data_IF_594721064216
#
_entry.id   IF_594721064216
#
_cell.length_a   1.000
_cell.length_b   1.000
_cell.length_c   1.000
_cell.angle_alpha   90.00
_cell.angle_beta   90.00
_cell.angle_gamma   90.00
#
_symmetry.space_group_name_H-M   'P 1'
#
loop_
_entity.id
_entity.type
_entity.pdbx_description
1 polymer ?
#
# COMPACT_ATOMS: atom_id res chain seq x y z
N UNK A 1 -23.92 39.50 -0.94
CA UNK A 1 -24.11 37.44 -1.65
C UNK A 1 -22.59 37.45 -1.61
N UNK A 2 -23.05 36.15 -0.87
CA UNK A 2 -21.32 35.42 -0.35
C UNK A 2 -21.34 34.65 -1.63
N UNK A 3 -20.56 34.54 -2.60
CA UNK A 3 -20.36 33.93 -3.31
C UNK A 3 -19.69 31.83 -3.05
N UNK A 4 -18.82 32.22 -2.20
CA UNK A 4 -18.54 30.76 -1.97
C UNK A 4 -19.24 30.44 -0.52
N UNK A 5 -20.37 30.83 -0.10
CA UNK A 5 -21.57 30.04 0.85
C UNK A 5 -22.63 29.74 -0.36
N UNK A 6 -22.79 30.44 -1.36
CA UNK A 6 -23.81 29.17 -2.55
C UNK A 6 -23.41 28.26 -3.11
N UNK A 7 -21.71 28.07 -3.21
CA UNK A 7 -21.34 27.61 -4.25
C UNK A 7 -21.35 25.92 -3.37
N UNK A 8 -21.18 26.53 -1.83
CA UNK A 8 -21.08 25.19 -1.06
C UNK A 8 -22.55 24.36 -0.81
N UNK A 9 -23.41 25.58 -0.56
CA UNK A 9 -25.08 25.23 -0.42
C UNK A 9 -25.32 24.14 -1.88
N UNK A 10 -24.58 24.80 -3.13
CA UNK A 10 -25.39 23.96 -3.97
C UNK A 10 -24.49 22.49 -4.21
N UNK A 11 -22.84 22.52 -3.68
CA UNK A 11 -22.39 21.16 -3.60
C UNK A 11 -22.81 20.21 -2.59
N UNK A 12 -23.44 20.87 -1.80
CA UNK A 12 -23.92 20.03 -0.63
C UNK A 12 -25.39 19.58 -1.21
N UNK A 13 -26.43 20.65 -2.18
CA UNK A 13 -27.44 19.68 -2.84
C UNK A 13 -26.78 18.40 -3.73
N UNK A 14 -26.19 19.00 -4.58
CA UNK A 14 -25.74 17.97 -5.43
C UNK A 14 -25.02 16.48 -4.57
N UNK A 15 -24.78 16.73 -3.84
CA UNK A 15 -24.10 15.38 -2.72
C UNK A 15 -25.67 15.14 -2.45
N UNK A 16 -26.36 15.63 -1.70
CA UNK A 16 -27.27 14.62 -1.66
C UNK A 16 -28.01 14.28 -2.49
N UNK A 17 -28.48 15.17 -3.98
CA UNK A 17 -29.18 14.47 -5.10
C UNK A 17 -28.29 13.15 -5.64
N UNK A 18 -27.33 13.31 -5.27
CA UNK A 18 -26.15 12.30 -5.99
C UNK A 18 -26.05 10.94 -5.13
N UNK A 19 -26.09 10.88 -4.02
CA UNK A 19 -26.26 10.14 -3.11
C UNK A 19 -27.45 9.34 -3.16
N UNK A 20 -28.38 10.19 -3.47
CA UNK A 20 -30.02 9.33 -3.78
C UNK A 20 -30.08 8.91 -5.01
N UNK A 21 -29.69 9.45 -5.99
CA UNK A 21 -29.53 8.64 -7.11
C UNK A 21 -28.69 7.13 -7.75
N UNK A 22 -27.37 7.64 -6.47
CA UNK A 22 -26.70 6.03 -6.45
C UNK A 22 -27.38 5.23 -5.30
N UNK A 23 -28.28 5.51 -4.36
CA UNK A 23 -28.81 4.60 -3.81
C UNK A 23 -29.70 3.85 -4.24
N UNK A 24 -30.43 4.67 -5.58
CA UNK A 24 -31.29 3.63 -6.54
C UNK A 24 -30.39 2.89 -7.02
N UNK A 25 -29.76 3.30 -7.60
CA UNK A 25 -28.50 2.27 -8.68
C UNK A 25 -28.19 0.75 -7.58
N UNK A 26 -28.57 1.54 -6.22
CA UNK A 26 -27.93 -0.05 -5.24
C UNK A 26 -28.69 -0.60 -4.75
N UNK A 27 -30.00 -0.11 -4.89
CA UNK A 27 -31.34 -1.38 -4.20
C UNK A 27 -30.68 -2.67 -5.24
N UNK A 28 -30.67 -3.88 -4.75
CA UNK A 28 -30.30 -5.30 -5.38
C UNK A 28 -31.96 -5.75 -5.26
N UNK A 29 -32.61 -6.65 -6.71
CA UNK A 29 -33.29 -7.01 -6.10
C UNK A 29 -33.35 -8.90 -5.83
N UNK A 30 -34.30 -9.16 -5.11
CA UNK A 30 -33.99 -10.23 -4.78
C UNK A 30 -33.68 -11.61 -5.78
N UNK A 31 -32.67 -12.48 -5.51
CA UNK A 31 -32.06 -13.10 -6.71
C UNK A 31 -33.53 -14.21 -6.91
N UNK A 32 -33.27 -14.86 -8.52
CA UNK A 32 -34.47 -15.68 -9.18
C UNK A 32 -34.04 -16.50 -8.37
N UNK A 33 -35.23 -17.98 -8.43
CA UNK A 33 -34.94 -19.44 -7.64
C UNK A 33 -33.54 -20.07 -8.01
N UNK A 34 -33.12 -19.71 -9.72
CA UNK A 34 -31.85 -20.67 -9.96
C UNK A 34 -30.39 -20.29 -9.23
N UNK A 35 -30.89 -18.69 -8.76
CA UNK A 35 -29.41 -18.47 -7.93
C UNK A 35 -29.64 -17.84 -7.31
N UNK A 36 -30.54 -18.71 -5.94
CA UNK A 36 -30.85 -18.49 -4.61
C UNK A 36 -29.73 -19.71 -4.08
N UNK A 37 -28.72 -20.05 -4.86
CA UNK A 37 -27.81 -21.08 -3.81
C UNK A 37 -26.57 -20.82 -4.37
N UNK A 38 -25.35 -20.89 -3.93
CA UNK A 38 -24.04 -20.53 -3.72
C UNK A 38 -23.31 -21.09 -3.53
N UNK A 39 -22.23 -21.71 -4.31
CA UNK A 39 -21.16 -22.32 -3.39
C UNK A 39 -20.60 -22.01 -1.89
N UNK A 40 -20.34 -22.55 -0.96
CA UNK A 40 -19.73 -22.01 0.58
C UNK A 40 -18.10 -22.74 0.16
N UNK A 41 -17.18 -22.05 0.88
CA UNK A 41 -15.86 -22.47 1.08
C UNK A 41 -15.53 -23.80 2.23
N UNK A 42 -16.84 -24.44 2.65
CA UNK A 42 -16.46 -25.68 3.37
C UNK A 42 -17.13 -26.52 2.48
N UNK A 43 -17.44 -26.23 1.13
CA UNK A 43 -17.56 -27.39 0.27
C UNK A 43 -19.04 -27.65 0.21
N UNK A 44 -20.02 -26.98 1.26
CA UNK A 44 -21.11 -27.25 1.42
C UNK A 44 -21.92 -26.18 0.12
N UNK A 45 -23.14 -25.65 0.15
CA UNK A 45 -23.87 -24.43 -0.28
C UNK A 45 -24.65 -23.81 0.53
N UNK A 46 -24.37 -22.81 0.86
CA UNK A 46 -25.55 -21.57 0.82
C UNK A 46 -26.63 -21.12 0.23
N UNK A 47 -27.61 -21.04 1.21
CA UNK A 47 -28.69 -20.64 0.38
C UNK A 47 -28.94 -18.96 0.79
N UNK A 48 -30.14 -18.57 0.14
CA UNK A 48 -30.25 -17.12 0.00
C UNK A 48 -31.37 -16.65 1.22
N UNK A 49 -31.33 -16.01 2.17
CA UNK A 49 -32.18 -15.93 3.38
C UNK A 49 -32.87 -14.13 2.95
N UNK A 50 -32.44 -13.46 2.21
CA UNK A 50 -33.00 -11.85 2.59
C UNK A 50 -32.19 -10.93 2.02
N UNK A 51 -32.67 -9.51 1.73
CA UNK A 51 -32.00 -8.40 1.49
C UNK A 51 -31.39 -7.79 2.80
N UNK A 52 -30.13 -7.69 3.02
CA UNK A 52 -29.65 -6.98 4.13
C UNK A 52 -29.14 -5.63 4.15
N UNK A 53 -29.29 -4.25 4.65
CA UNK A 53 -28.67 -3.13 4.26
C UNK A 53 -26.87 -3.11 4.50
N UNK A 54 -26.18 -2.26 4.07
CA UNK A 54 -25.27 -1.49 4.38
C UNK A 54 -25.30 0.13 3.69
N UNK A 55 -24.36 0.59 4.59
CA UNK A 55 -24.33 1.92 4.74
C UNK A 55 -22.86 2.38 3.21
N UNK A 56 -22.71 2.77 2.48
CA UNK A 56 -21.59 3.22 1.60
C UNK A 56 -21.33 4.48 1.95
N UNK A 57 -20.07 5.38 2.25
CA UNK A 57 -19.61 6.76 2.02
C UNK A 57 -19.17 6.65 0.62
N UNK A 58 -19.82 7.34 -0.43
CA UNK A 58 -19.09 7.50 -1.77
C UNK A 58 -18.63 8.66 -1.94
N UNK A 59 -18.12 8.75 -3.29
CA UNK A 59 -18.00 10.14 -3.74
C UNK A 59 -18.64 11.68 -3.74
N UNK A 60 -19.55 10.88 -3.46
CA UNK A 60 -21.06 12.47 -3.51
C UNK A 60 -21.72 12.31 -2.08
N UNK A 61 -21.40 11.32 -1.37
CA UNK A 61 -21.89 11.45 -0.27
C UNK A 61 -22.61 9.92 0.68
N UNK A 62 -23.42 9.91 1.42
CA UNK A 62 -23.51 8.74 2.14
C UNK A 62 -24.53 7.51 1.32
N UNK A 63 -24.45 6.88 0.70
CA UNK A 63 -25.93 6.08 -0.30
C UNK A 63 -26.03 4.49 0.55
N UNK A 64 -27.17 4.27 1.09
CA UNK A 64 -27.56 3.17 1.47
C UNK A 64 -27.90 2.02 0.19
N UNK A 65 -27.56 1.06 0.69
CA UNK A 65 -27.34 -0.13 -0.70
C UNK A 65 -28.57 -1.16 0.25
N UNK A 66 -29.47 -2.11 -0.43
CA UNK A 66 -29.44 -3.33 0.12
C UNK A 66 -29.55 -4.64 -0.86
N UNK A 67 -28.87 -5.85 -0.56
CA UNK A 67 -28.30 -6.43 -1.10
C UNK A 67 -28.46 -8.24 -0.61
N UNK A 68 -28.30 -9.23 -1.41
CA UNK A 68 -28.45 -10.48 -0.93
C UNK A 68 -27.97 -11.05 0.05
N UNK A 69 -28.29 -11.77 0.99
CA UNK A 69 -27.51 -12.37 1.63
C UNK A 69 -28.05 -13.89 1.94
N UNK A 70 -26.38 -14.89 2.19
CA UNK A 70 -26.65 -16.00 1.89
C UNK A 70 -26.02 -16.52 2.52
N UNK A 71 -26.62 -17.63 3.82
CA UNK A 71 -26.14 -18.33 4.98
C UNK A 71 -26.16 -20.00 4.29
N UNK A 72 -24.96 -20.31 4.71
CA UNK A 72 -24.64 -21.81 4.61
C UNK A 72 -24.89 -22.65 6.18
N UNK A 73 -25.88 -23.45 5.70
CA UNK A 73 -26.44 -24.18 6.96
C UNK A 73 -25.19 -24.97 7.67
N UNK A 74 -24.59 -25.48 7.07
CA UNK A 74 -23.38 -26.26 8.01
C UNK A 74 -22.20 -25.45 8.47
N UNK A 75 -21.65 -24.70 8.12
CA UNK A 75 -20.84 -23.85 8.77
C UNK A 75 -20.94 -22.54 9.40
N UNK A 76 -22.31 -22.10 8.73
CA UNK A 76 -23.11 -20.84 9.28
C UNK A 76 -21.87 -19.66 8.83
N UNK A 77 -21.23 -19.58 7.81
CA UNK A 77 -20.66 -18.53 7.50
C UNK A 77 -21.42 -17.89 6.14
N UNK A 78 -21.87 -16.73 6.47
CA UNK A 78 -22.71 -15.31 5.44
C UNK A 78 -21.59 -15.09 4.68
N UNK A 79 -22.52 -14.85 3.55
CA UNK A 79 -21.98 -14.13 2.27
C UNK A 79 -22.49 -13.44 1.74
N UNK A 80 -21.91 -12.06 0.94
CA UNK A 80 -22.45 -10.89 0.73
C UNK A 80 -22.01 -10.76 -0.72
N UNK A 81 -22.32 -11.67 -2.41
CA UNK A 81 -21.78 -11.51 -3.15
C UNK A 81 -21.37 -10.02 -3.96
N UNK A 82 -22.65 -9.17 -3.92
CA UNK A 82 -22.39 -7.95 -3.91
C UNK A 82 -21.52 -7.14 -3.59
N UNK A 83 -21.11 -7.37 -2.40
CA UNK A 83 -19.80 -6.81 -1.94
C UNK A 83 -18.56 -7.10 -2.38
N UNK A 84 -17.82 -8.24 -2.98
CA UNK A 84 -17.05 -8.36 -3.84
C UNK A 84 -17.28 -7.83 -5.29
N UNK A 85 -18.52 -7.74 -5.63
CA UNK A 85 -18.42 -6.90 -7.15
C UNK A 85 -18.64 -5.51 -7.03
N UNK A 86 -18.77 -4.92 -6.45
CA UNK A 86 -18.81 -3.88 -5.70
C UNK A 86 -17.05 -3.23 -4.89
N UNK A 87 -16.31 -4.25 -5.09
CA UNK A 87 -15.25 -4.21 -3.90
C UNK A 87 -15.47 -3.06 -2.60
N UNK A 88 -16.61 -3.37 -1.69
CA UNK A 88 -16.59 -3.15 -0.92
C UNK A 88 -16.62 -3.86 0.63
N UNK A 89 -15.95 -5.29 0.12
CA UNK A 89 -15.92 -6.02 1.42
C UNK A 89 -15.23 -5.47 2.57
N UNK A 90 -15.59 -6.05 3.26
CA UNK A 90 -15.18 -5.63 4.87
C UNK A 90 -14.98 -4.08 5.05
N UNK A 91 -15.75 -3.56 4.43
CA UNK A 91 -15.55 -1.80 4.35
C UNK A 91 -17.15 -1.01 4.17
N UNK A 92 -17.31 0.02 4.69
CA UNK A 92 -18.30 1.01 4.29
C UNK A 92 -18.12 2.17 2.99
N UNK A 93 -16.71 2.38 2.83
CA UNK A 93 -16.01 3.07 1.75
C UNK A 93 -16.19 2.78 0.81
N UNK A 94 -16.75 2.84 -0.60
CA UNK A 94 -16.55 2.93 -1.78
C UNK A 94 -15.12 2.79 -2.77
N UNK A 95 -14.53 2.38 -3.79
CA UNK A 95 -13.60 2.46 -4.35
C UNK A 95 -12.63 3.81 -4.30
N UNK A 96 -13.65 4.47 -4.27
CA UNK A 96 -13.16 6.26 -4.51
C UNK A 96 -13.43 7.08 -3.35
N UNK A 97 -13.86 6.55 -2.49
CA UNK A 97 -13.26 7.35 -0.75
C UNK A 97 -12.18 6.78 -0.69
N UNK A 98 -12.30 5.45 -0.71
CA UNK A 98 -10.71 5.01 -0.37
C UNK A 98 -9.67 5.35 -0.64
N UNK A 99 -9.23 5.17 -2.48
CA UNK A 99 -8.32 6.00 -3.40
C UNK A 99 -8.41 7.61 -2.48
N UNK A 100 -9.69 8.54 -2.09
CA UNK A 100 -9.26 9.73 -1.77
C UNK A 100 -8.20 9.55 -0.45
N UNK A 101 -9.10 8.78 1.05
CA UNK A 101 -7.96 8.55 1.71
C UNK A 101 -6.98 8.08 1.31
N UNK A 102 -5.92 7.43 0.84
CA UNK A 102 -4.90 6.92 0.44
C UNK A 102 -3.64 8.04 -0.09
N UNK A 103 -4.64 9.08 -1.13
CA UNK A 103 -4.13 10.46 -1.64
C UNK A 103 -3.35 11.13 -0.67
N UNK A 104 -4.85 11.46 0.54
CA UNK A 104 -5.02 12.62 1.62
C UNK A 104 -4.38 11.90 2.79
N UNK A 105 -3.72 10.77 2.84
CA UNK A 105 -3.44 9.77 4.16
C UNK A 105 -1.35 10.24 3.43
N UNK A 106 -1.62 10.02 2.41
CA UNK A 106 0.36 9.89 1.95
C UNK A 106 0.83 11.41 1.99
N UNK A 107 0.03 12.44 1.67
CA UNK A 107 0.58 13.91 1.56
C UNK A 107 0.96 14.57 2.52
N UNK A 108 0.01 14.39 4.33
CA UNK A 108 -0.21 15.11 5.01
C UNK A 108 -0.40 13.95 6.26
N UNK A 109 -0.31 14.48 7.64
CA UNK A 109 -1.09 14.03 8.87
C UNK A 109 -2.26 13.63 8.91
N UNK A 110 -2.78 12.38 9.32
CA UNK A 110 -3.95 11.88 8.77
C UNK A 110 -5.03 13.15 9.03
N UNK A 111 -5.02 13.66 10.44
CA UNK A 111 -5.91 14.64 10.77
C UNK A 111 -6.09 15.93 10.09
N UNK A 112 -5.08 16.44 9.26
CA UNK A 112 -5.00 17.33 7.73
C UNK A 112 -5.81 16.36 6.94
N UNK A 113 -5.46 15.34 6.53
CA UNK A 113 -5.99 14.76 5.57
C UNK A 113 -7.36 14.27 5.51
N UNK A 114 -8.41 14.19 6.97
CA UNK A 114 -9.25 14.15 7.76
C UNK A 114 -9.92 16.35 6.77
N UNK A 115 -9.62 16.92 7.67
CA UNK A 115 -9.80 18.51 6.70
C UNK A 115 -9.79 18.73 5.53
N UNK A 116 -8.78 18.30 4.71
CA UNK A 116 -9.04 17.97 3.07
C UNK A 116 -9.93 17.36 3.10
N UNK A 117 -10.72 16.27 3.34
CA UNK A 117 -11.28 15.37 2.67
C UNK A 117 -13.35 16.40 3.56
N UNK A 118 -13.30 17.04 4.10
CA UNK A 118 -14.11 17.79 4.28
C UNK A 118 -13.96 19.09 3.26
N UNK A 119 -13.06 20.01 3.23
CA UNK A 119 -12.54 21.12 2.41
C UNK A 119 -12.97 20.38 1.05
N UNK A 120 -12.02 19.80 0.08
CA UNK A 120 -11.77 19.74 -0.87
C UNK A 120 -13.13 18.44 -1.60
N UNK A 121 -13.78 17.37 -0.81
CA UNK A 121 -14.36 16.36 -1.39
C UNK A 121 -16.01 17.19 -0.41
N UNK A 122 -15.36 17.92 0.41
CA UNK A 122 -17.16 17.57 0.88
C UNK A 122 -17.84 16.87 1.96
N UNK A 123 -16.64 15.58 2.21
CA UNK A 123 -16.53 14.53 2.88
C UNK A 123 -16.70 14.64 4.51
N UNK A 124 -17.52 14.52 4.80
CA UNK A 124 -17.28 14.41 6.39
C UNK A 124 -16.32 12.74 7.02
N UNK A 125 -15.11 12.78 7.34
CA UNK A 125 -14.79 11.50 7.76
C UNK A 125 -13.91 11.47 9.17
N UNK A 126 -13.28 10.05 9.69
CA UNK A 126 -12.56 10.31 10.99
C UNK A 126 -11.24 10.58 10.23
N UNK A 127 -10.28 10.76 11.55
CA UNK A 127 -8.80 11.05 11.25
C UNK A 127 -8.53 9.12 11.30
N UNK A 128 -9.14 8.27 12.23
CA UNK A 128 -8.81 7.12 11.75
C UNK A 128 -9.53 6.34 10.99
N UNK A 129 -10.22 6.62 10.11
CA UNK A 129 -10.44 6.27 8.85
C UNK A 129 -9.32 6.54 7.46
N UNK A 130 -8.99 7.68 7.65
CA UNK A 130 -8.06 7.99 6.50
C UNK A 130 -6.55 7.31 6.98
N UNK A 131 -6.18 7.39 8.57
CA UNK A 131 -4.98 6.29 8.72
C UNK A 131 -5.35 4.81 8.76
N UNK A 132 -6.08 4.00 9.02
CA UNK A 132 -6.35 2.76 8.51
C UNK A 132 -6.50 2.16 6.96
N UNK A 133 -7.38 3.61 6.25
CA UNK A 133 -7.50 2.87 4.58
C UNK A 133 -6.32 3.34 3.71
N UNK A 134 -5.41 4.74 3.97
CA UNK A 134 -3.92 4.71 3.71
C UNK A 134 -2.74 3.34 4.15
N UNK A 135 -3.11 2.94 5.24
CA UNK A 135 -2.30 2.39 5.75
C UNK A 135 -2.22 0.78 5.21
N UNK A 136 -3.67 0.48 5.13
CA UNK A 136 -4.09 -1.24 4.52
C UNK A 136 -3.27 -1.05 2.95
N UNK A 137 -3.93 0.62 2.09
CA UNK A 137 -3.15 -0.03 0.93
C UNK A 137 -1.98 0.37 0.88
N UNK A 138 -1.02 1.02 2.06
CA UNK A 138 0.30 1.04 1.22
C UNK A 138 1.29 -0.08 1.61
N UNK A 139 0.22 -1.04 2.82
CA UNK A 139 1.10 -2.35 2.60
C UNK A 139 0.55 -3.36 1.82
N UNK A 140 -0.59 -2.89 1.40
CA UNK A 140 -0.87 -4.05 -0.07
C UNK A 140 0.29 -3.42 -1.60
N UNK A 141 0.38 -2.12 -1.35
CA UNK A 141 1.67 -1.84 -2.43
C UNK A 141 2.73 -2.43 -1.77
N UNK A 142 3.12 -2.76 -0.74
CA UNK A 142 4.38 -2.71 0.15
C UNK A 142 4.67 -4.31 -0.54
N UNK A 143 4.00 -5.41 -0.41
CA UNK A 143 3.71 -6.38 -0.38
C UNK A 143 3.75 -7.00 -1.68
N UNK A 144 2.87 -6.43 -2.50
CA UNK A 144 3.10 -6.43 -4.14
C UNK A 144 4.57 -6.35 -4.29
N UNK A 145 5.14 -5.13 -4.32
CA UNK A 145 6.25 -4.75 -4.38
C UNK A 145 7.37 -5.42 -3.82
N UNK A 146 7.73 -6.44 -3.33
CA UNK A 146 8.08 -7.47 -2.37
C UNK A 146 8.19 -8.89 -3.26
N UNK A 147 6.66 -9.31 -3.41
CA UNK A 147 6.41 -10.18 -4.59
C UNK A 147 7.10 -9.63 -5.80
N UNK A 148 7.05 -8.98 -6.28
CA UNK A 148 7.91 -8.41 -7.56
C UNK A 148 9.33 -8.63 -7.29
N UNK A 149 10.10 -7.92 -6.37
CA UNK A 149 11.05 -8.19 -6.29
C UNK A 149 11.95 -9.82 -6.21
N UNK A 150 11.33 -10.24 -5.46
CA UNK A 150 11.19 -11.83 -4.86
C UNK A 150 11.50 -12.37 -6.19
N UNK A 151 10.67 -12.38 -7.39
CA UNK A 151 10.75 -12.71 -8.91
C UNK A 151 11.26 -12.15 -9.35
N UNK A 152 12.35 -11.53 -9.26
CA UNK A 152 13.00 -10.41 -9.97
C UNK A 152 15.05 -11.10 -10.16
N UNK A 153 14.83 -11.94 -8.50
CA UNK A 153 16.09 -12.21 -7.97
C UNK A 153 15.53 -13.36 -7.99
N UNK A 154 14.69 -14.19 -8.36
CA UNK A 154 14.98 -15.81 -8.84
C UNK A 154 15.23 -15.65 -10.55
N UNK A 155 15.20 -14.49 -11.31
CA UNK A 155 15.62 -14.95 -12.43
C UNK A 155 16.80 -15.40 -13.04
N UNK A 156 16.78 -16.42 -13.39
CA UNK A 156 18.12 -16.99 -14.17
C UNK A 156 18.38 -16.04 -15.56
N UNK A 157 18.73 -15.31 -15.32
CA UNK A 157 19.60 -14.34 -16.02
C UNK A 157 20.29 -14.75 -17.56
N UNK A 158 19.70 -14.89 -18.55
CA UNK A 158 19.93 -15.79 -19.62
C UNK A 158 21.40 -15.27 -20.32
N UNK A 159 21.92 -16.53 -20.52
CA UNK A 159 22.81 -16.51 -20.95
C UNK A 159 23.74 -15.07 -21.58
N UNK A 160 24.61 -14.57 -21.24
CA UNK A 160 24.85 -12.84 -21.38
C UNK A 160 25.25 -12.80 -23.32
N UNK A 161 23.92 -12.62 -23.90
CA UNK A 161 24.17 -12.57 -25.15
C UNK A 161 24.22 -11.20 -25.47
N UNK A 162 25.69 -10.93 -26.25
CA UNK A 162 26.14 -9.64 -26.87
C UNK A 162 27.65 -9.38 -26.64
N UNK A 163 27.54 -8.33 -26.92
CA UNK A 163 29.34 -7.40 -26.65
C UNK A 163 29.44 -7.22 -25.35
N UNK A 164 30.11 -7.08 -24.35
CA UNK A 164 30.74 -7.04 -23.07
C UNK A 164 30.20 -5.38 -22.80
N UNK A 165 29.51 -4.95 -22.23
CA UNK A 165 29.46 -3.79 -21.13
C UNK A 165 30.93 -3.38 -20.64
N UNK A 166 31.67 -2.31 -20.67
CA UNK A 166 33.15 -2.64 -20.03
C UNK A 166 32.73 -1.68 -18.95
N UNK A 167 31.93 -1.09 -18.76
CA UNK A 167 31.63 0.14 -17.59
C UNK A 167 30.06 -0.18 -17.18
N UNK A 168 29.91 -0.36 -16.20
CA UNK A 168 28.32 -0.18 -15.75
C UNK A 168 28.50 0.89 -14.61
N UNK A 169 27.51 2.46 -14.95
CA UNK A 169 27.80 2.91 -13.38
C UNK A 169 26.64 2.69 -12.99
N UNK A 170 26.71 2.96 -11.45
CA UNK A 170 25.43 3.22 -10.35
C UNK A 170 25.32 4.23 -9.27
N UNK A 171 24.48 4.71 -10.05
CA UNK A 171 24.16 6.29 -8.67
C UNK A 171 23.30 5.88 -7.61
N UNK A 172 23.87 5.87 -6.21
CA UNK A 172 22.80 5.76 -5.41
C UNK A 172 22.93 6.80 -4.50
N UNK A 173 21.64 7.47 -4.30
CA UNK A 173 21.50 8.43 -3.22
C UNK A 173 20.34 7.73 -1.82
N UNK A 174 20.43 8.06 -1.02
CA UNK A 174 19.80 7.59 0.35
C UNK A 174 19.34 8.56 0.97
N UNK A 175 18.17 8.82 1.80
CA UNK A 175 17.57 9.94 2.80
C UNK A 175 17.11 8.95 4.15
N UNK A 176 17.09 9.62 4.54
CA UNK A 176 16.38 9.80 6.06
C UNK A 176 15.29 10.15 6.47
N UNK A 177 14.08 9.06 6.52
CA UNK A 177 12.83 8.97 6.53
C UNK A 177 12.26 9.07 8.21
N UNK A 178 12.30 9.88 8.71
CA UNK A 178 11.59 10.03 9.83
C UNK A 178 10.49 9.06 10.10
N UNK A 179 10.56 7.98 11.60
CA UNK A 179 9.42 6.79 11.35
C UNK A 179 9.33 6.84 12.90
N UNK A 180 7.96 6.49 13.12
CA UNK A 180 7.54 6.29 14.57
C UNK A 180 8.64 4.93 15.37
N UNK A 181 8.60 5.52 16.99
CA UNK A 181 9.94 4.58 17.73
C UNK A 181 9.36 3.29 17.41
N UNK A 182 8.55 2.38 17.06
CA UNK A 182 8.22 1.34 16.45
C UNK A 182 9.03 0.51 15.38
N UNK A 183 8.97 1.54 14.62
CA UNK A 183 9.97 1.31 13.50
C UNK A 183 11.45 1.20 13.68
N UNK A 184 12.13 1.82 14.85
CA UNK A 184 13.24 2.24 14.92
C UNK A 184 14.20 1.36 16.03
N UNK A 185 13.10 0.29 17.13
CA UNK A 185 13.40 -0.54 18.05
C UNK A 185 14.97 -1.46 17.66
N UNK A 186 15.30 -1.25 17.97
CA UNK A 186 16.54 -2.72 17.96
C UNK A 186 17.31 -1.69 16.66
N UNK A 187 17.45 -0.98 16.38
CA UNK A 187 18.02 -0.56 15.25
C UNK A 187 19.54 0.75 15.70
N UNK A 188 20.42 0.74 15.37
CA UNK A 188 21.59 1.54 15.99
C UNK A 188 21.07 2.73 15.48
N UNK A 189 21.15 3.93 16.10
CA UNK A 189 21.32 5.42 15.26
C UNK A 189 22.40 5.80 14.97
N UNK A 190 22.41 7.50 13.84
CA UNK A 190 23.94 7.94 13.26
C UNK A 190 24.47 7.95 14.48
N UNK A 191 24.50 8.27 15.96
CA UNK A 191 25.20 8.42 16.74
C UNK A 191 25.30 7.42 17.71
N UNK A 192 26.73 6.79 17.91
CA UNK A 192 26.50 5.39 18.81
C UNK A 192 26.05 5.87 20.24
N UNK A 193 25.44 5.03 21.23
CA UNK A 193 24.50 5.36 22.02
C UNK A 193 23.10 6.56 21.55
N UNK A 194 22.81 6.76 21.06
CA UNK A 194 21.79 7.46 20.71
C UNK A 194 20.37 6.31 19.80
N UNK A 195 19.30 6.41 20.11
CA UNK A 195 17.90 5.86 19.42
C UNK A 195 18.17 5.99 17.95
N UNK A 196 17.58 5.83 17.34
CA UNK A 196 17.21 5.66 15.76
C UNK A 196 16.11 6.51 15.84
N UNK A 197 16.33 7.58 14.65
CA UNK A 197 14.69 7.72 14.75
C UNK A 197 14.22 8.23 13.31
N UNK A 198 15.02 7.59 12.52
CA UNK A 198 14.48 7.54 10.85
C UNK A 198 15.33 5.98 10.46
N UNK A 199 14.38 5.74 9.07
CA UNK A 199 14.88 5.22 8.12
C UNK A 199 15.30 5.45 6.94
N UNK A 200 16.57 4.49 6.52
CA UNK A 200 16.84 4.84 5.10
C UNK A 200 16.37 4.46 4.12
N UNK A 201 15.72 5.30 3.06
CA UNK A 201 15.55 5.00 1.89
C UNK A 201 16.64 5.50 0.52
N UNK A 202 16.50 4.47 0.23
CA UNK A 202 17.79 4.42 -1.23
C UNK A 202 17.12 4.60 -2.67
N UNK A 203 18.15 5.44 -3.39
CA UNK A 203 17.22 5.32 -4.51
C UNK A 203 18.59 4.62 -5.42
N UNK A 204 18.50 3.99 -6.25
CA UNK A 204 19.47 3.02 -7.16
C UNK A 204 19.28 3.65 -8.86
N UNK A 205 20.58 3.97 -9.41
CA UNK A 205 20.27 4.38 -10.58
C UNK A 205 21.39 3.68 -11.95
N UNK A 206 21.13 2.40 -12.62
CA UNK A 206 21.96 1.80 -13.41
C UNK A 206 22.05 1.46 -14.81
N UNK A 207 23.10 2.70 -15.13
CA UNK A 207 22.88 3.60 -16.40
C UNK A 207 24.61 3.18 -17.19
N UNK A 208 24.44 3.13 -18.63
CA UNK A 208 25.83 3.30 -19.39
C UNK A 208 26.16 4.73 -19.83
N UNK A 209 26.93 5.24 -19.74
CA UNK A 209 27.47 6.38 -20.34
C UNK A 209 28.05 6.39 -21.74
N UNK A 210 27.59 6.60 -22.47
CA UNK A 210 27.78 7.56 -24.21
C UNK A 210 28.38 8.17 -24.53
N UNK A 211 28.63 9.50 -23.89
CA UNK A 211 29.53 10.69 -24.17
C UNK A 211 29.93 11.17 -22.67
N UNK A 212 31.39 11.13 -22.72
CA UNK A 212 32.05 11.91 -22.19
C UNK A 212 32.07 13.40 -21.84
N UNK A 213 31.91 14.07 -20.87
CA UNK A 213 32.51 15.96 -21.10
C UNK A 213 33.54 16.09 -20.29
N UNK A 214 34.14 16.87 -20.51
CA UNK A 214 35.60 17.48 -19.90
C UNK A 214 36.07 17.98 -18.47
N UNK A 215 34.63 17.96 -18.22
CA UNK A 215 34.42 18.41 -16.61
C UNK A 215 34.13 17.48 -15.82
N UNK A 216 35.18 16.73 -15.47
CA UNK A 216 34.57 15.09 -14.43
C UNK A 216 33.98 15.62 -12.98
N UNK A 217 32.87 15.03 -12.37
CA UNK A 217 33.12 15.42 -11.18
C UNK A 217 31.18 14.33 -11.04
N UNK A 218 31.72 12.98 -10.92
CA UNK A 218 31.36 12.70 -9.45
C UNK A 218 32.36 11.84 -9.21
N UNK A 219 32.43 11.28 -7.86
CA UNK A 219 33.95 10.54 -7.18
C UNK A 219 32.89 9.14 -7.30
N UNK A 220 33.20 8.23 -8.66
CA UNK A 220 32.73 6.95 -9.20
C UNK A 220 34.10 5.73 -8.30
N UNK A 221 32.96 5.56 -7.00
CA UNK A 221 33.98 4.16 -6.65
C UNK A 221 34.07 2.71 -7.73
N UNK A 222 35.06 2.33 -7.95
CA UNK A 222 35.04 1.60 -8.76
C UNK A 222 34.97 -0.16 -7.81
N UNK A 223 33.73 -0.40 -8.31
CA UNK A 223 33.53 -1.82 -8.00
C UNK A 223 33.84 -2.76 -8.67
N UNK A 224 35.41 -3.66 -8.20
CA UNK A 224 35.74 -4.73 -8.75
C UNK A 224 34.62 -5.79 -8.79
N UNK A 225 35.02 -6.62 -10.11
CA UNK A 225 33.96 -7.46 -10.56
C UNK A 225 34.57 -8.94 -9.32
N UNK A 226 33.48 -9.21 -8.51
CA UNK A 226 33.30 -10.22 -7.83
C UNK A 226 34.56 -11.40 -8.22
N UNK A 227 35.63 -12.03 -8.01
CA UNK A 227 36.55 -12.67 -8.17
C UNK A 227 35.86 -14.32 -7.97
N UNK A 228 35.22 -15.01 -9.24
CA UNK A 228 34.94 -16.69 -8.46
C UNK A 228 35.57 -17.13 -7.80
N UNK A 229 35.27 -16.88 -6.43
CA UNK A 229 36.16 -17.99 -5.70
C UNK A 229 35.01 -19.23 -5.88
N UNK A 230 35.81 -20.40 -5.61
CA UNK A 230 35.15 -21.89 -5.52
C UNK A 230 33.71 -21.90 -4.53
N UNK A 231 32.82 -22.16 -5.67
CA UNK A 231 31.58 -22.43 -4.90
C UNK A 231 31.11 -23.00 -3.24
N UNK A 232 31.38 -22.41 -2.14
CA UNK A 232 30.92 -22.60 -1.04
C UNK A 232 29.62 -23.12 -1.07
N UNK A 233 28.94 -23.70 -0.68
CA UNK A 233 26.99 -23.48 -0.70
C UNK A 233 26.38 -22.77 0.05
N UNK A 234 25.44 -22.33 -0.64
CA UNK A 234 25.39 -20.59 0.24
C UNK A 234 24.78 -21.51 1.76
N UNK A 235 25.54 -20.57 2.20
CA UNK A 235 25.01 -20.43 3.83
C UNK A 235 23.82 -19.67 3.35
N UNK A 236 22.74 -20.34 4.52
CA UNK A 236 21.10 -19.62 4.94
C UNK A 236 21.36 -18.48 5.54
N UNK A 237 20.69 -17.47 4.61
CA UNK A 237 20.86 -15.96 5.05
C UNK A 237 19.88 -15.85 6.13
N UNK A 238 20.29 -16.01 7.16
CA UNK A 238 19.97 -15.68 8.39
C UNK A 238 20.78 -14.53 9.64
N UNK A 239 21.62 -14.07 9.01
CA UNK A 239 22.74 -13.21 9.50
C UNK A 239 23.50 -12.39 8.31
N UNK A 240 22.28 -11.96 7.57
CA UNK A 240 23.19 -10.52 7.04
C UNK A 240 22.98 -9.33 7.97
N UNK A 241 22.70 -9.26 9.26
CA UNK A 241 22.84 -8.09 9.66
C UNK A 241 24.13 -7.53 9.72
N UNK A 242 24.53 -6.50 9.54
CA UNK A 242 25.91 -5.59 9.86
C UNK A 242 25.91 -5.58 11.10
N UNK A 243 26.45 -6.07 11.95
CA UNK A 243 26.74 -5.78 13.28
C UNK A 243 28.42 -5.82 13.39
N UNK A 244 29.24 -4.76 13.44
CA UNK A 244 30.49 -5.42 13.63
C UNK A 244 30.51 -5.03 15.62
N UNK A 245 30.97 -5.88 16.12
CA UNK A 245 31.27 -5.73 17.62
C UNK A 245 32.78 -5.20 17.65
N UNK A 246 32.77 -3.75 18.58
CA UNK A 246 33.42 -3.10 18.85
C UNK A 246 35.10 -3.89 19.77
N UNK A 247 36.36 -3.83 19.32
CA UNK A 247 37.65 -4.57 19.77
C UNK A 247 37.09 -3.85 21.05
N UNK A 248 37.06 -4.51 22.29
CA UNK A 248 38.10 -4.11 23.52
C UNK A 248 39.48 -4.65 23.63
N UNK A 249 40.70 -3.78 23.54
CA UNK A 249 41.78 -4.50 23.93
C UNK A 249 41.87 -3.52 25.12
N UNK A 250 41.90 -4.42 26.16
CA UNK A 250 43.24 -4.20 27.20
C UNK A 250 43.67 -5.43 27.86
N UNK A 251 44.79 -5.31 28.17
CA UNK A 251 46.06 -6.62 28.22
C UNK A 251 46.23 -6.64 29.35
N UNK A 252 46.94 -8.41 29.19
CA UNK A 252 47.09 -8.65 30.61
C UNK A 252 48.08 -8.08 31.38
N UNK A 253 48.17 -7.50 32.81
CA UNK A 253 49.08 -7.66 33.70
C UNK A 253 48.54 -7.35 34.99
#
# INVERSE_FOLDING_TARGET
MDLEAIEMAIRSALHQAGATALSELLQFAPPAPEQRRLPCSCGHTANYLELRGKTLLTAVGTAPMQRPYYLCPHCHQGQFPADAELDVVNTEFSPGVRRMHALVGQDAPFDRGREQMKVLAGLEVTTKSVERTAEAIGEDIAQREREQMQQAIQLDIPAVVGKPIPVLYIEMDGTGVPVVKKETVGRQGKTDGQPAHTREVKLGCVFTQTKSTRKASPSAILVPRPIPGPSRPPRSLANGSIWKPASAALAAR
#
